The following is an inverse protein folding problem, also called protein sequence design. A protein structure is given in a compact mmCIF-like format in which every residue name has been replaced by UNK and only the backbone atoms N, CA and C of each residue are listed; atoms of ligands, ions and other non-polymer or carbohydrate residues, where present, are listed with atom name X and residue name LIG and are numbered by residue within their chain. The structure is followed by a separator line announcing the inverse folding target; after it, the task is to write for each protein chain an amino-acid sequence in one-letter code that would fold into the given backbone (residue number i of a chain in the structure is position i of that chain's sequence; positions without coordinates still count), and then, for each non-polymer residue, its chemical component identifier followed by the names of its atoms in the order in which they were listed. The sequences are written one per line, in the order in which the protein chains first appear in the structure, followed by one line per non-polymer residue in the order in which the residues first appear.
data_IF_964539310211
#
_entry.id   IF_964539310211
#
_cell.length_a   1.000
_cell.length_b   1.000
_cell.length_c   1.000
_cell.angle_alpha   90.00
_cell.angle_beta   90.00
_cell.angle_gamma   90.00
#
_symmetry.space_group_name_H-M   'P 1'
#
loop_
_entity.id
_entity.type
_entity.pdbx_description
1 polymer ?
#
# COMPACT_ATOMS: atom_id res chain seq x y z
N UNK A 1 -11.06 -40.86 54.57
CA UNK A 1 -11.75 -42.43 53.90
C UNK A 1 -13.02 -41.16 53.37
N UNK A 2 -12.84 -41.68 51.57
CA UNK A 2 -12.25 -42.34 50.55
C UNK A 2 -12.66 -41.69 49.17
N UNK A 3 -11.41 -41.07 48.70
CA UNK A 3 -11.04 -41.79 47.25
C UNK A 3 -12.20 -42.20 46.18
N UNK A 4 -12.47 -41.44 45.34
CA UNK A 4 -11.96 -42.02 44.02
C UNK A 4 -13.29 -43.24 42.91
N UNK A 5 -14.25 -42.91 42.29
CA UNK A 5 -13.96 -43.43 41.09
C UNK A 5 -14.44 -42.51 39.42
N UNK A 6 -13.63 -42.39 38.98
CA UNK A 6 -13.75 -41.95 37.41
C UNK A 6 -14.14 -43.08 36.69
N UNK A 7 -14.90 -42.91 35.86
CA UNK A 7 -15.23 -44.25 34.83
C UNK A 7 -16.66 -42.92 34.15
N UNK A 8 -16.16 -42.36 33.45
CA UNK A 8 -16.64 -42.92 31.49
C UNK A 8 -16.70 -41.23 31.03
N UNK A 9 -15.46 -41.16 29.94
CA UNK A 9 -15.24 -40.01 29.02
C UNK A 9 -16.06 -40.37 27.51
N UNK A 10 -16.92 -41.00 27.57
CA UNK A 10 -17.53 -41.42 26.71
C UNK A 10 -19.12 -40.74 26.37
N UNK A 11 -19.73 -40.37 28.07
CA UNK A 11 -20.55 -40.25 28.22
C UNK A 11 -21.20 -38.39 27.61
N UNK A 12 -20.13 -37.93 27.82
CA UNK A 12 -19.81 -36.31 26.93
C UNK A 12 -19.89 -36.74 26.02
N UNK A 13 -19.70 -37.64 25.00
CA UNK A 13 -19.53 -37.44 23.94
C UNK A 13 -20.73 -38.33 23.57
N UNK A 14 -21.68 -38.49 23.72
CA UNK A 14 -23.41 -38.84 23.77
C UNK A 14 -23.43 -37.46 23.77
N UNK A 15 -23.91 -36.80 24.65
CA UNK A 15 -24.44 -35.63 24.66
C UNK A 15 -24.14 -34.24 23.84
N UNK A 16 -23.00 -34.80 22.84
CA UNK A 16 -22.47 -33.74 22.45
C UNK A 16 -23.13 -34.02 20.43
N UNK A 17 -23.70 -35.44 20.44
CA UNK A 17 -23.71 -36.12 19.19
C UNK A 17 -25.42 -35.90 19.19
N UNK A 18 -26.25 -36.02 20.54
CA UNK A 18 -27.51 -35.80 20.25
C UNK A 18 -27.86 -34.67 20.43
N UNK A 19 -27.25 -33.81 20.86
CA UNK A 19 -27.25 -31.93 20.35
C UNK A 19 -26.43 -31.83 19.02
N UNK A 20 -26.23 -32.87 18.32
CA UNK A 20 -25.79 -32.37 16.66
C UNK A 20 -27.00 -32.96 15.83
N UNK A 21 -28.18 -33.14 16.26
CA UNK A 21 -29.62 -33.78 15.18
C UNK A 21 -30.56 -32.61 15.15
N UNK A 22 -30.12 -31.41 16.02
CA UNK A 22 -31.32 -30.29 15.87
C UNK A 22 -30.53 -29.06 15.02
N UNK A 23 -30.54 -28.60 14.33
CA UNK A 23 -30.11 -27.36 13.33
C UNK A 23 -28.57 -27.16 13.15
N UNK A 24 -28.06 -28.28 12.32
CA UNK A 24 -26.88 -27.94 11.29
C UNK A 24 -27.02 -27.88 10.11
N UNK A 25 -27.94 -27.03 9.96
CA UNK A 25 -27.46 -26.16 8.42
C UNK A 25 -26.98 -25.30 8.05
N UNK A 26 -25.75 -25.39 9.27
CA UNK A 26 -24.45 -24.33 9.26
C UNK A 26 -23.21 -24.53 8.55
N UNK A 27 -23.56 -24.35 7.36
CA UNK A 27 -22.51 -23.40 6.58
C UNK A 27 -21.07 -24.19 6.85
N UNK A 28 -20.67 -25.32 7.01
CA UNK A 28 -19.59 -25.33 6.98
C UNK A 28 -18.38 -26.00 5.38
N UNK A 29 -19.14 -25.81 5.02
CA UNK A 29 -18.48 -25.79 3.52
C UNK A 29 -16.85 -25.54 3.70
N UNK A 30 -15.73 -26.41 3.10
CA UNK A 30 -14.84 -26.02 3.17
C UNK A 30 -14.22 -26.13 1.82
N UNK A 31 -14.66 -24.76 1.48
CA UNK A 31 -15.27 -24.43 -0.07
C UNK A 31 -13.35 -24.94 -0.94
N UNK A 32 -14.21 -25.46 -2.00
CA UNK A 32 -13.31 -25.70 -2.93
C UNK A 32 -12.83 -24.31 -3.29
N UNK A 33 -11.22 -24.31 -3.82
CA UNK A 33 -10.74 -23.62 -4.31
C UNK A 33 -11.04 -22.98 -5.99
N UNK A 34 -12.15 -22.33 -5.89
CA UNK A 34 -12.81 -21.82 -7.26
C UNK A 34 -11.71 -20.58 -6.89
N UNK A 35 -11.63 -20.72 -8.84
CA UNK A 35 -10.99 -19.70 -9.57
C UNK A 35 -11.83 -18.08 -9.32
N UNK A 36 -10.87 -17.73 -8.48
CA UNK A 36 -11.63 -16.89 -8.17
C UNK A 36 -11.16 -14.92 -8.45
N UNK A 37 -11.74 -14.19 -8.64
CA UNK A 37 -11.33 -12.77 -9.00
C UNK A 37 -10.62 -12.44 -7.43
N UNK A 38 -9.29 -12.10 -7.93
CA UNK A 38 -8.12 -11.85 -6.78
C UNK A 38 -7.80 -10.07 -7.03
N UNK A 39 -7.80 -9.59 -6.08
CA UNK A 39 -7.10 -8.32 -6.35
C UNK A 39 -5.79 -7.64 -6.27
N UNK A 40 -6.12 -6.74 -7.00
CA UNK A 40 -4.67 -6.35 -6.96
C UNK A 40 -3.98 -5.51 -5.80
N UNK A 41 -2.57 -5.89 -6.00
CA UNK A 41 -1.74 -5.59 -5.00
C UNK A 41 -1.43 -3.89 -4.85
N UNK A 42 -1.14 -3.04 -3.97
CA UNK A 42 -1.48 -1.80 -3.66
C UNK A 42 0.28 -1.76 -4.41
N UNK A 43 0.56 -0.61 -4.74
CA UNK A 43 1.90 -0.25 -4.86
C UNK A 43 2.21 1.16 -4.24
N UNK A 44 3.87 1.12 -3.97
CA UNK A 44 4.16 2.25 -3.12
C UNK A 44 5.56 2.71 -4.03
N UNK A 45 5.54 3.80 -4.12
CA UNK A 45 6.50 5.01 -4.89
C UNK A 45 7.09 5.86 -3.55
N UNK A 46 8.04 5.80 -3.47
CA UNK A 46 8.91 7.32 -2.59
C UNK A 46 9.32 8.20 -3.53
N UNK A 47 8.51 9.32 -3.05
CA UNK A 47 8.87 10.74 -3.65
C UNK A 47 9.66 11.74 -2.74
N UNK A 48 11.20 11.56 -3.18
CA UNK A 48 11.93 12.33 -2.45
C UNK A 48 11.82 14.16 -3.19
N UNK A 49 11.36 14.74 -2.47
CA UNK A 49 11.36 16.92 -2.41
C UNK A 49 12.65 16.99 -1.85
N UNK A 50 13.03 18.47 -2.29
CA UNK A 50 13.34 19.29 -1.56
C UNK A 50 12.78 20.12 -0.64
N UNK A 51 13.44 20.48 0.30
CA UNK A 51 12.70 21.52 1.66
C UNK A 51 11.84 22.34 0.82
N UNK A 52 12.38 23.79 0.28
CA UNK A 52 11.09 24.43 -0.63
C UNK A 52 10.23 24.17 -1.65
N UNK A 53 10.61 22.52 -2.28
CA UNK A 53 9.13 22.13 -2.87
C UNK A 53 7.98 21.66 -2.40
N UNK A 54 8.73 21.12 -0.82
CA UNK A 54 7.90 20.87 -0.42
C UNK A 54 6.81 21.95 0.28
N UNK A 55 7.31 23.20 0.82
CA UNK A 55 6.75 24.11 1.36
C UNK A 55 5.87 24.69 -0.11
N UNK A 56 6.17 24.87 -1.31
CA UNK A 56 5.10 25.63 -1.64
C UNK A 56 4.69 24.46 -3.22
N UNK A 57 4.27 23.04 -2.78
CA UNK A 57 3.64 22.17 -3.49
C UNK A 57 4.54 22.46 -5.06
N UNK A 58 4.50 20.98 -5.81
CA UNK A 58 4.97 21.09 -7.07
C UNK A 58 4.12 20.10 -7.76
N UNK A 59 4.12 20.12 -8.95
CA UNK A 59 3.68 19.21 -9.76
C UNK A 59 4.97 18.85 -10.67
N UNK A 60 4.64 16.99 -10.55
CA UNK A 60 5.10 16.29 -11.27
C UNK A 60 5.41 14.97 -11.51
N UNK A 61 6.10 14.61 -12.98
CA UNK A 61 5.64 13.12 -13.54
C UNK A 61 6.42 12.36 -12.93
N UNK A 62 6.42 11.17 -12.43
CA UNK A 62 6.83 10.10 -12.34
C UNK A 62 6.26 9.26 -13.05
N UNK A 63 7.43 7.71 -12.79
CA UNK A 63 7.34 7.07 -14.09
C UNK A 63 7.00 5.58 -12.82
N UNK A 64 5.87 5.03 -13.14
CA UNK A 64 5.89 3.78 -12.01
C UNK A 64 5.52 2.55 -13.20
N UNK A 65 6.35 1.83 -12.60
CA UNK A 65 6.06 0.75 -13.67
C UNK A 65 5.13 -0.84 -12.58
N UNK A 66 3.87 -0.87 -13.11
CA UNK A 66 2.94 -1.66 -12.58
C UNK A 66 2.29 -3.18 -13.51
N UNK A 67 1.19 -3.73 -12.82
CA UNK A 67 0.96 -4.73 -13.55
C UNK A 67 -0.01 -4.53 -13.93
N UNK A 68 -0.24 -4.40 -15.32
CA UNK A 68 -1.46 -3.91 -16.19
C UNK A 68 -2.61 -5.38 -16.94
N UNK A 69 -3.47 -5.35 -17.25
CA UNK A 69 -4.23 -5.80 -17.91
C UNK A 69 -3.66 -6.47 -19.22
N UNK A 70 -3.26 -7.48 -19.79
CA UNK A 70 -2.59 -7.98 -20.96
C UNK A 70 -3.85 -7.49 -21.91
N UNK A 71 -3.61 -6.37 -22.82
CA UNK A 71 -4.64 -6.11 -23.82
C UNK A 71 -4.50 -7.36 -25.17
N UNK A 72 -3.84 -8.11 -25.48
CA UNK A 72 -4.34 -8.99 -26.42
C UNK A 72 -5.60 -10.27 -25.86
N UNK A 73 -5.29 -10.82 -24.61
CA UNK A 73 -6.53 -11.42 -23.83
C UNK A 73 -7.67 -10.86 -22.89
N UNK A 74 -7.40 -9.33 -23.04
CA UNK A 74 -8.18 -8.58 -21.77
C UNK A 74 -8.24 -8.94 -20.31
N UNK A 75 -7.10 -10.05 -19.51
CA UNK A 75 -7.17 -9.83 -18.30
C UNK A 75 -7.65 -11.91 -18.38
N UNK A 76 -7.89 -12.71 -19.67
CA UNK A 76 -8.48 -13.68 -19.09
C UNK A 76 -7.11 -14.35 -19.21
N UNK A 77 -6.00 -14.21 -19.50
CA UNK A 77 -4.76 -15.19 -19.58
C UNK A 77 -4.96 -16.19 -20.92
N UNK A 78 -5.88 -16.39 -21.33
CA UNK A 78 -5.95 -17.41 -22.88
C UNK A 78 -5.75 -16.49 -23.94
N UNK A 79 -5.38 -17.65 -24.89
CA UNK A 79 -5.25 -17.05 -26.11
C UNK A 79 -6.20 -16.30 -26.98
N UNK A 80 -6.49 -15.68 -27.22
CA UNK A 80 -8.01 -15.00 -28.08
C UNK A 80 -8.57 -15.73 -28.97
N UNK A 81 -9.69 -15.70 -28.87
CA UNK A 81 -10.88 -16.53 -30.03
C UNK A 81 -10.49 -18.20 -29.30
N UNK A 82 -9.40 -19.07 -28.27
CA UNK A 82 -9.39 -19.88 -27.67
C UNK A 82 -10.83 -20.09 -26.43
N UNK A 83 -11.39 -21.68 -26.37
CA UNK A 83 -12.36 -21.43 -25.39
C UNK A 83 -11.36 -22.45 -24.57
N UNK A 84 -11.96 -22.05 -22.45
CA UNK A 84 -11.63 -22.89 -21.98
C UNK A 84 -11.96 -24.04 -21.75
N UNK A 85 -11.36 -25.51 -21.90
CA UNK A 85 -11.96 -26.35 -21.40
C UNK A 85 -11.78 -27.43 -20.35
N UNK A 86 -13.03 -28.57 -19.90
CA UNK A 86 -12.49 -29.03 -18.71
C UNK A 86 -11.20 -29.62 -18.04
N UNK A 87 -10.62 -29.33 -17.31
CA UNK A 87 -9.59 -30.07 -17.06
C UNK A 87 -9.90 -31.36 -17.04
N UNK A 88 -9.02 -32.41 -17.78
CA UNK A 88 -9.49 -33.59 -17.92
C UNK A 88 -8.78 -34.82 -16.47
N UNK A 89 -7.99 -34.36 -16.39
CA UNK A 89 -6.92 -34.47 -14.75
C UNK A 89 -7.75 -34.93 -13.15
N UNK A 90 -8.67 -33.35 -13.07
CA UNK A 90 -9.89 -33.53 -12.31
C UNK A 90 -10.99 -32.76 -12.39
N UNK A 91 -11.60 -33.21 -13.70
CA UNK A 91 -12.65 -33.45 -14.03
C UNK A 91 -13.55 -31.89 -13.87
N UNK A 92 -12.87 -31.22 -13.72
CA UNK A 92 -13.63 -29.75 -13.00
C UNK A 92 -13.36 -29.02 -11.76
N UNK A 93 -12.48 -30.35 -10.89
CA UNK A 93 -12.68 -29.71 -9.82
C UNK A 93 -11.45 -29.29 -8.70
N UNK A 94 -10.80 -28.72 -10.02
CA UNK A 94 -9.27 -28.23 -9.70
C UNK A 94 -8.53 -28.75 -8.72
N UNK A 95 -8.71 -30.37 -7.79
CA UNK A 95 -8.40 -30.90 -6.56
C UNK A 95 -8.38 -32.15 -6.94
N UNK A 96 -7.14 -32.91 -6.77
CA UNK A 96 -7.13 -34.24 -6.69
C UNK A 96 -6.77 -35.14 -5.85
N UNK A 97 -7.26 -35.93 -5.25
CA UNK A 97 -7.42 -36.68 -4.36
C UNK A 97 -6.14 -37.50 -4.28
N UNK A 98 -5.17 -37.76 -3.55
CA UNK A 98 -4.24 -38.52 -3.65
C UNK A 98 -3.82 -39.54 -2.36
N UNK A 99 -4.41 -40.77 -2.62
CA UNK A 99 -4.10 -41.63 -1.22
C UNK A 99 -2.80 -42.01 -1.13
N UNK A 100 -2.74 -42.44 0.13
CA UNK A 100 -1.32 -42.60 0.41
C UNK A 100 -1.46 -44.13 1.50
N UNK A 101 -1.16 -45.66 1.02
CA UNK A 101 -1.48 -46.21 2.18
C UNK A 101 -0.40 -46.85 3.22
N UNK A 102 -0.53 -46.05 4.03
CA UNK A 102 0.69 -46.42 5.39
C UNK A 102 0.09 -47.55 6.15
N UNK A 103 1.28 -47.93 7.23
CA UNK A 103 1.08 -48.83 7.71
C UNK A 103 -0.15 -49.02 8.94
N UNK A 104 -0.27 -47.59 9.11
CA UNK A 104 -1.55 -47.51 9.87
C UNK A 104 -2.98 -46.71 9.14
N UNK A 105 -3.02 -46.81 8.22
CA UNK A 105 -4.13 -47.27 7.11
C UNK A 105 -4.26 -46.32 5.94
N UNK A 106 -5.49 -45.96 5.10
CA UNK A 106 -5.54 -45.49 3.74
C UNK A 106 -5.17 -43.21 4.33
N UNK A 107 -4.56 -42.82 4.38
CA UNK A 107 -4.52 -41.49 4.21
C UNK A 107 -5.22 -40.92 3.28
N UNK A 108 -5.81 -39.88 3.13
CA UNK A 108 -6.00 -39.16 1.90
C UNK A 108 -5.90 -37.47 1.52
N UNK A 109 -4.85 -37.55 1.07
CA UNK A 109 -3.98 -36.23 0.85
C UNK A 109 -5.49 -35.03 -0.46
N UNK A 110 -5.57 -33.99 0.14
CA UNK A 110 -6.39 -33.60 -1.61
C UNK A 110 -5.19 -32.04 -1.88
N UNK A 111 -4.53 -32.33 -3.09
CA UNK A 111 -3.58 -31.57 -3.13
C UNK A 111 -4.41 -30.74 -4.65
N UNK A 112 -4.02 -29.93 -4.86
CA UNK A 112 -4.72 -28.85 -6.18
C UNK A 112 -3.84 -29.42 -7.32
N UNK A 113 -4.43 -29.64 -8.74
CA UNK A 113 -4.46 -30.39 -9.88
C UNK A 113 -3.65 -29.70 -10.19
N UNK A 114 -2.25 -30.20 -10.74
CA UNK A 114 -1.04 -29.53 -11.27
C UNK A 114 -1.31 -29.18 -12.77
N UNK A 115 -2.28 -29.69 -13.52
CA UNK A 115 -2.25 -29.60 -14.91
C UNK A 115 -3.64 -28.55 -15.17
N UNK A 116 -4.49 -28.09 -14.13
CA UNK A 116 -5.39 -26.92 -14.10
C UNK A 116 -4.52 -26.15 -13.17
N UNK A 117 -3.51 -26.20 -12.05
CA UNK A 117 -3.23 -25.21 -11.24
C UNK A 117 -4.70 -24.84 -10.00
N UNK A 118 -5.21 -25.61 -9.93
CA UNK A 118 -6.54 -25.48 -9.42
C UNK A 118 -7.89 -24.24 -10.20
N UNK A 119 -7.99 -24.01 -11.59
CA UNK A 119 -8.66 -23.63 -12.12
C UNK A 119 -9.91 -24.68 -12.23
N UNK A 120 -9.84 -25.93 -12.61
CA UNK A 120 -10.54 -26.61 -13.52
C UNK A 120 -11.15 -27.10 -14.62
N UNK A 121 -10.27 -25.32 -15.34
CA UNK A 121 -10.39 -25.52 -16.74
C UNK A 121 -9.07 -25.37 -16.91
N UNK A 122 -8.74 -25.79 -18.33
CA UNK A 122 -7.29 -25.45 -18.76
C UNK A 122 -7.71 -24.99 -20.36
N UNK A 123 -7.08 -23.73 -20.78
CA UNK A 123 -6.60 -22.95 -21.95
C UNK A 123 -5.54 -23.35 -22.62
N UNK A 124 -4.93 -22.33 -23.79
CA UNK A 124 -4.21 -22.30 -24.36
C UNK A 124 -3.72 -21.17 -24.30
N UNK A 125 -2.65 -20.92 -23.24
CA UNK A 125 -1.74 -19.92 -22.94
C UNK A 125 -1.41 -18.39 -23.55
N UNK A 126 -2.08 -17.68 -23.33
CA UNK A 126 -1.67 -16.45 -23.88
C UNK A 126 0.29 -16.08 -24.36
N UNK A 127 0.18 -16.06 -25.30
CA UNK A 127 1.56 -15.48 -25.92
C UNK A 127 2.38 -14.88 -24.99
N UNK A 128 1.89 -13.05 -25.21
CA UNK A 128 2.43 -12.12 -24.26
C UNK A 128 2.76 -12.41 -22.63
N UNK A 129 1.45 -12.68 -22.13
CA UNK A 129 1.49 -13.04 -20.48
C UNK A 129 1.53 -14.46 -19.87
N UNK A 130 1.68 -15.42 -20.19
CA UNK A 130 1.96 -16.75 -20.24
C UNK A 130 1.26 -17.24 -19.59
N UNK A 131 -0.30 -17.14 -19.72
CA UNK A 131 -1.21 -17.85 -18.69
C UNK A 131 -1.25 -16.60 -17.51
N UNK A 132 -0.73 -15.56 -17.12
CA UNK A 132 -0.97 -14.37 -15.89
C UNK A 132 -2.44 -13.77 -16.38
N UNK A 133 -2.68 -13.44 -17.59
CA UNK A 133 -3.69 -12.24 -17.63
C UNK A 133 -3.01 -10.68 -17.48
N UNK A 134 -1.89 -10.14 -17.29
CA UNK A 134 -1.26 -9.50 -16.50
C UNK A 134 -0.27 -9.11 -17.28
N UNK A 135 0.46 -7.96 -17.37
CA UNK A 135 1.85 -7.68 -18.16
C UNK A 135 2.39 -6.10 -17.22
N UNK A 136 3.83 -6.27 -17.51
CA UNK A 136 4.13 -5.48 -17.04
C UNK A 136 4.25 -3.80 -17.38
N UNK A 137 4.13 -3.28 -17.48
CA UNK A 137 3.68 -1.87 -18.09
C UNK A 137 4.52 -0.29 -17.34
N UNK A 138 5.12 0.51 -17.90
CA UNK A 138 5.44 1.48 -17.14
C UNK A 138 4.94 2.19 -17.55
N UNK A 139 4.03 3.23 -16.81
CA UNK A 139 3.00 4.55 -17.03
C UNK A 139 3.58 5.88 -16.37
N UNK A 140 3.44 6.95 -17.26
CA UNK A 140 3.90 8.36 -16.84
C UNK A 140 2.67 8.67 -15.79
N UNK A 141 2.05 8.98 -14.52
CA UNK A 141 1.07 9.52 -13.69
C UNK A 141 1.89 11.09 -13.42
N UNK A 142 1.45 11.96 -13.40
CA UNK A 142 1.39 13.66 -13.52
C UNK A 142 0.78 13.83 -11.62
N UNK A 143 1.34 14.10 -11.12
CA UNK A 143 1.07 14.38 -9.32
C UNK A 143 1.37 15.46 -8.80
N UNK A 144 0.45 16.25 -8.24
CA UNK A 144 0.29 17.14 -8.18
C UNK A 144 -0.10 17.35 -6.49
N UNK A 145 1.76 17.47 -5.77
CA UNK A 145 2.29 17.78 -4.04
C UNK A 145 1.37 19.24 -3.69
N UNK A 146 0.56 19.12 -2.65
CA UNK A 146 -0.19 19.89 -2.22
C UNK A 146 1.40 20.78 -1.25
N UNK A 147 0.65 22.47 -1.08
CA UNK A 147 2.11 23.21 -0.21
C UNK A 147 1.71 22.52 1.12
N UNK A 148 2.70 22.98 1.53
CA UNK A 148 2.92 22.42 2.63
C UNK A 148 2.99 20.68 3.56
N UNK A 149 3.21 20.18 2.54
CA UNK A 149 3.16 18.80 2.83
C UNK A 149 4.40 18.78 3.70
N UNK A 150 5.19 17.70 4.28
CA UNK A 150 5.85 17.07 5.64
C UNK A 150 6.24 15.68 5.25
N UNK A 151 7.39 15.09 5.41
CA UNK A 151 7.86 13.82 5.59
C UNK A 151 7.23 13.29 5.99
N UNK A 152 7.16 12.05 5.34
CA UNK A 152 5.99 11.04 5.81
C UNK A 152 4.40 10.88 5.74
N UNK A 153 4.19 12.12 4.49
CA UNK A 153 2.41 12.70 4.16
C UNK A 153 2.75 11.19 3.35
N UNK A 154 1.57 10.55 2.95
CA UNK A 154 0.97 9.90 1.78
C UNK A 154 0.15 10.49 0.93
N UNK A 155 0.52 10.52 -0.36
CA UNK A 155 -0.93 10.34 -1.19
C UNK A 155 -1.01 9.17 -2.01
N UNK A 156 -2.66 9.20 -1.74
CA UNK A 156 -3.01 8.41 -2.71
C UNK A 156 -4.02 8.07 -4.13
N UNK A 157 -3.24 7.34 -4.82
CA UNK A 157 -3.84 7.32 -6.28
C UNK A 157 -4.70 6.38 -6.80
N UNK A 158 -5.97 6.22 -6.32
CA UNK A 158 -7.19 5.10 -6.21
C UNK A 158 -6.66 4.65 -8.14
N UNK A 159 -7.00 3.06 -8.26
CA UNK A 159 -7.00 2.08 -9.03
C UNK A 159 -5.68 2.23 -10.02
N UNK A 160 -4.09 2.96 -9.27
CA UNK A 160 -3.33 3.11 -9.97
C UNK A 160 -2.25 2.26 -9.49
N UNK A 161 -2.52 1.18 -8.93
CA UNK A 161 -1.65 0.22 -8.24
C UNK A 161 -1.91 -0.66 -9.48
N UNK A 162 -1.50 -2.06 -8.57
CA UNK A 162 -1.56 -3.41 -9.41
C UNK A 162 -2.77 -3.71 -10.85
N UNK A 163 -2.84 -4.03 -11.15
CA UNK A 163 -4.26 -4.72 -11.60
C UNK A 163 -4.59 -6.20 -11.12
N UNK A 164 -6.08 -6.46 -10.59
CA UNK A 164 -6.43 -7.78 -9.93
C UNK A 164 -6.08 -8.91 -11.33
N UNK A 165 -5.98 -9.87 -10.53
CA UNK A 165 -6.27 -11.10 -11.44
C UNK A 165 -7.60 -11.81 -11.87
N UNK A 166 -8.08 -12.43 -13.15
CA UNK A 166 -9.06 -12.86 -12.93
C UNK A 166 -10.63 -11.76 -12.64
N UNK A 167 -10.43 -10.54 -13.49
CA UNK A 167 -11.54 -9.87 -12.63
C UNK A 167 -11.82 -9.21 -11.32
N UNK A 168 -10.27 -9.34 -10.46
CA UNK A 168 -10.20 -8.48 -9.11
C UNK A 168 -10.12 -6.70 -9.62
N UNK A 169 -10.02 -5.99 -8.68
CA UNK A 169 -9.78 -4.69 -9.03
C UNK A 169 -8.84 -4.58 -8.35
N UNK A 170 -8.55 -3.60 -9.47
CA UNK A 170 -6.80 -2.49 -9.41
C UNK A 170 -6.49 -2.90 -8.11
N UNK A 171 -5.53 -2.61 -7.12
CA UNK A 171 -4.87 -1.82 -6.42
C UNK A 171 -4.62 -0.63 -6.31
N UNK A 172 -4.35 0.05 -5.19
CA UNK A 172 -3.73 1.73 -4.99
C UNK A 172 -2.41 2.03 -5.71
N UNK A 173 -2.06 3.43 -5.78
CA UNK A 173 -0.29 3.80 -5.85
C UNK A 173 -0.74 4.88 -4.60
N UNK A 174 0.39 4.68 -3.82
CA UNK A 174 0.64 5.17 -2.09
C UNK A 174 1.75 6.22 -2.90
N UNK A 175 2.06 6.90 -2.66
CA UNK A 175 3.24 8.05 -3.08
C UNK A 175 3.57 8.93 -1.45
N UNK A 176 4.70 8.12 -1.26
CA UNK A 176 5.31 8.38 -0.01
C UNK A 176 6.83 9.46 0.00
N UNK A 177 5.89 10.20 0.49
CA UNK A 177 6.72 11.82 0.45
C UNK A 177 7.99 11.54 1.64
N UNK A 178 9.29 12.49 1.25
CA UNK A 178 10.66 12.26 2.23
C UNK A 178 10.77 13.67 1.45
N UNK A 179 11.08 14.74 2.74
CA UNK A 179 11.51 15.64 2.64
C UNK A 179 13.09 15.85 3.06
N UNK A 180 14.34 16.40 1.82
CA UNK A 180 15.42 16.43 2.13
C UNK A 180 15.54 18.02 3.11
N UNK A 181 15.66 17.81 4.27
CA UNK A 181 15.92 18.34 5.44
C UNK A 181 16.72 19.72 4.52
N UNK A 182 16.62 21.19 4.68
CA UNK A 182 17.18 22.73 4.80
C UNK A 182 18.41 22.69 5.47
N UNK A 183 19.97 22.92 4.93
CA UNK A 183 20.60 23.15 5.94
C UNK A 183 20.78 24.09 6.54
N UNK A 184 20.14 25.26 6.19
CA UNK A 184 20.19 26.74 6.63
C UNK A 184 18.51 26.64 7.57
N UNK A 185 17.63 26.35 6.35
CA UNK A 185 16.06 26.60 6.94
C UNK A 185 16.05 25.20 7.98
N UNK A 186 15.35 25.39 9.05
CA UNK A 186 14.59 23.95 9.88
C UNK A 186 13.37 24.62 10.06
N UNK A 187 12.63 23.97 9.82
CA UNK A 187 11.02 23.71 9.86
C UNK A 187 10.66 22.94 10.99
N UNK A 188 9.82 23.94 12.30
CA UNK A 188 8.94 23.59 13.44
C UNK A 188 7.35 23.81 13.09
N UNK A 189 7.05 22.20 12.67
CA UNK A 189 5.32 23.04 12.13
C UNK A 189 4.76 24.08 10.94
N UNK A 190 4.50 25.21 11.30
CA UNK A 190 4.00 25.57 10.61
C UNK A 190 5.23 26.60 10.42
N UNK A 191 6.28 26.86 11.57
CA UNK A 191 6.80 28.00 11.05
C UNK A 191 8.75 27.22 10.89
N UNK A 192 9.27 28.85 10.60
CA UNK A 192 10.58 28.13 9.84
C UNK A 192 11.47 28.80 10.73
N UNK A 193 12.72 28.44 11.27
CA UNK A 193 13.76 28.95 11.96
C UNK A 193 14.58 28.91 11.66
N UNK A 194 15.24 30.15 11.78
CA UNK A 194 16.85 30.56 11.16
C UNK A 194 17.47 31.25 12.30
N UNK A 195 18.60 30.88 12.49
CA UNK A 195 19.38 31.21 13.54
C UNK A 195 20.77 32.09 12.90
N UNK A 196 20.75 33.04 12.89
CA UNK A 196 21.45 34.19 12.73
C UNK A 196 22.68 34.88 13.49
N UNK A 197 23.38 34.78 12.97
CA UNK A 197 24.52 35.26 13.46
C UNK A 197 24.80 36.90 13.37
N UNK A 198 24.70 37.58 14.48
CA UNK A 198 25.17 39.15 13.97
C UNK A 198 26.45 39.76 14.98
N UNK A 199 26.77 40.68 14.67
CA UNK A 199 28.11 40.92 15.16
C UNK A 199 27.33 42.56 16.53
N UNK A 200 28.14 42.49 17.41
CA UNK A 200 27.83 42.49 18.58
C UNK A 200 27.66 44.11 18.85
N UNK A 201 27.98 45.05 17.85
CA UNK A 201 28.12 46.62 17.67
C UNK A 201 26.48 46.44 16.99
N UNK A 202 26.10 45.50 15.76
CA UNK A 202 24.98 45.71 14.82
C UNK A 202 23.63 45.68 15.88
N UNK A 203 24.22 44.52 17.02
CA UNK A 203 22.97 44.31 17.89
C UNK A 203 22.82 45.21 19.38
N UNK A 204 23.86 46.05 19.18
CA UNK A 204 23.97 47.38 20.43
C UNK A 204 22.82 48.32 19.26
N UNK A 205 23.86 49.01 17.99
CA UNK A 205 23.24 49.55 17.33
C UNK A 205 21.79 49.79 16.74
N UNK A 206 21.85 48.45 16.52
CA UNK A 206 20.66 48.17 15.58
C UNK A 206 20.70 48.03 14.01
N UNK A 207 20.41 47.53 13.05
CA UNK A 207 20.91 46.98 12.21
C UNK A 207 20.15 46.51 10.85
N UNK A 208 19.91 46.83 9.83
CA UNK A 208 18.83 46.08 9.05
C UNK A 208 20.38 45.18 8.12
N UNK A 209 19.74 43.42 7.99
CA UNK A 209 20.09 42.24 7.76
C UNK A 209 19.77 41.56 6.17
N UNK A 210 20.16 41.23 5.49
CA UNK A 210 19.41 39.85 4.66
C UNK A 210 19.55 38.53 5.38
N UNK A 211 18.39 37.98 5.32
CA UNK A 211 17.69 36.41 5.78
C UNK A 211 17.24 36.10 4.43
N UNK A 212 17.88 34.75 4.88
CA UNK A 212 17.08 33.42 3.98
C UNK A 212 15.75 33.39 4.11
N UNK A 213 14.78 33.61 3.65
CA UNK A 213 13.41 33.12 3.88
C UNK A 213 13.30 31.86 2.74
N UNK A 214 12.11 31.20 3.18
CA UNK A 214 11.34 30.24 1.84
C UNK A 214 11.10 31.11 0.60
N UNK A 215 10.51 32.10 0.77
CA UNK A 215 10.63 33.08 -0.15
C UNK A 215 11.79 33.61 -0.99
N UNK A 216 13.43 33.63 -0.46
CA UNK A 216 13.94 34.05 -0.90
C UNK A 216 14.59 34.70 0.38
N UNK A 217 15.32 35.87 0.12
CA UNK A 217 16.19 36.54 1.09
C UNK A 217 15.52 37.57 1.04
N UNK A 218 15.78 38.27 2.18
CA UNK A 218 14.03 39.40 2.67
C UNK A 218 15.42 40.01 3.94
N UNK A 219 15.09 41.54 3.63
CA UNK A 219 16.04 42.54 5.13
C UNK A 219 14.79 42.57 6.29
N UNK A 220 15.41 41.92 7.22
CA UNK A 220 15.08 41.93 8.48
C UNK A 220 15.89 42.97 9.18
N UNK A 221 14.58 43.88 9.82
CA UNK A 221 15.06 44.82 10.85
C UNK A 221 15.26 44.64 12.51
N UNK A 222 16.73 44.41 12.96
CA UNK A 222 17.21 44.19 14.19
C UNK A 222 17.11 45.87 15.00
N UNK A 223 16.41 45.98 16.09
CA UNK A 223 16.05 46.86 17.23
C UNK A 223 17.42 47.18 17.58
N UNK A 224 18.22 48.09 18.24
CA UNK A 224 19.33 48.36 18.93
C UNK A 224 18.91 47.68 20.36
N UNK A 225 19.54 47.20 20.67
CA UNK A 225 19.33 46.18 22.17
C UNK A 225 18.97 45.35 22.16
N UNK A 226 18.87 44.52 20.87
CA UNK A 226 18.58 43.15 20.96
C UNK A 226 19.52 42.50 22.14
N UNK A 227 18.88 41.41 22.72
CA UNK A 227 19.49 40.39 23.55
C UNK A 227 19.94 39.21 22.92
N UNK A 228 21.25 38.03 22.96
CA UNK A 228 21.12 36.84 22.76
C UNK A 228 20.31 35.89 22.65
N UNK A 229 20.04 35.61 22.00
CA UNK A 229 18.81 34.32 21.43
C UNK A 229 17.46 34.75 21.82
N UNK A 230 17.63 36.15 21.41
CA UNK A 230 15.92 37.32 21.18
C UNK A 230 15.64 36.96 20.10
N UNK A 231 14.16 36.00 20.23
CA UNK A 231 13.39 35.51 18.55
C UNK A 231 13.00 36.94 17.96
N UNK A 232 13.26 36.86 16.96
CA UNK A 232 12.38 38.48 16.16
C UNK A 232 11.41 37.70 15.00
N UNK A 233 10.14 38.13 14.85
CA UNK A 233 9.12 37.42 14.33
C UNK A 233 9.03 37.37 12.92
N UNK A 234 9.25 37.26 11.69
CA UNK A 234 8.74 37.47 10.39
C UNK A 234 7.11 36.78 10.39
N UNK A 235 6.02 37.64 10.06
CA UNK A 235 5.06 37.44 9.78
C UNK A 235 4.35 36.84 8.40
N UNK A 236 3.93 35.97 8.23
CA UNK A 236 3.36 35.28 6.93
C UNK A 236 4.92 34.73 6.04
N UNK A 237 5.96 34.23 6.82
CA UNK A 237 7.01 33.62 6.24
C UNK A 237 7.09 32.02 6.74
N UNK A 238 6.22 31.64 7.04
CA UNK A 238 5.79 30.19 7.68
C UNK A 238 5.80 29.09 6.26
N UNK A 239 5.37 27.83 6.64
CA UNK A 239 4.95 27.15 5.94
C UNK A 239 3.55 27.01 5.81
N UNK A 240 2.50 27.01 4.58
CA UNK A 240 1.27 26.97 5.03
C UNK A 240 0.25 26.00 5.14
N UNK A 241 -0.24 26.04 5.79
CA UNK A 241 -1.25 24.89 6.39
C UNK A 241 -1.73 23.87 5.44
N UNK A 242 -2.14 22.53 5.22
CA UNK A 242 -2.37 21.72 4.60
C UNK A 242 -3.78 21.85 4.88
N UNK A 243 -4.76 21.80 3.71
CA UNK A 243 -5.49 22.20 3.73
C UNK A 243 -6.73 23.11 4.13
N UNK A 244 -6.05 24.11 4.29
CA UNK A 244 -6.46 25.54 4.39
C UNK A 244 -6.29 26.41 2.72
N UNK A 245 -7.48 26.09 2.03
CA UNK A 245 -7.93 27.27 0.74
C UNK A 245 -7.73 28.32 1.32
N UNK A 246 -6.78 28.99 0.73
CA UNK A 246 -6.36 30.47 0.62
C UNK A 246 -7.46 31.17 0.18
N UNK A 247 -8.15 31.79 0.98
CA UNK A 247 -9.29 32.81 1.15
C UNK A 247 -8.86 33.79 1.64
#
# INVERSE_FOLDING_TARGET
MGASDFRNSFDIFESLFDMGNMNMGGRGGMGGSRNRAVDGQDEYYNLVLTFNKAVFGVVKEIEVTRLESCDTCNGSGAKPRTKATKCNTCGGQGQVVSSARTPLGVFQQVMTCNTCGGAGETFVPCNICSGDGRVRKTKRISLKVPSGVDSGSRLRFRSEGNVGRRGGSPGDLFVMIEVIPDPVLKRDDTNILYTCKILYVDAILGTTIKVPTVDGMMDLKIPGGTQPNTTLVMAKKGVPVLNKSNM
#
